data_IF_819359591505
#
_entry.id   IF_819359591505
#
_cell.length_a   1.000
_cell.length_b   1.000
_cell.length_c   1.000
_cell.angle_alpha   90.00
_cell.angle_beta   90.00
_cell.angle_gamma   90.00
#
_symmetry.space_group_name_H-M   'P 1'
#
loop_
_entity.id
_entity.type
_entity.pdbx_description
1 polymer ?
#
# COMPACT_ATOMS: atom_id res chain seq x y z
N UNK A 1 1.70 17.92 -17.71
CA UNK A 1 0.86 16.37 -17.16
C UNK A 1 1.74 15.90 -15.88
N UNK A 2 3.13 15.91 -16.11
CA UNK A 2 4.30 15.43 -15.06
C UNK A 2 3.81 15.55 -13.29
N UNK A 3 3.28 16.79 -13.64
CA UNK A 3 2.73 17.50 -11.74
C UNK A 3 1.64 16.37 -11.25
N UNK A 4 0.27 15.76 -12.29
CA UNK A 4 -0.60 15.42 -11.67
C UNK A 4 -0.07 13.70 -11.56
N UNK A 5 0.73 13.19 -12.56
CA UNK A 5 1.67 12.40 -12.74
C UNK A 5 2.17 11.49 -10.93
N UNK A 6 2.82 12.84 -10.88
CA UNK A 6 3.26 12.68 -9.29
C UNK A 6 3.17 12.87 -8.63
N UNK A 7 1.83 13.82 -7.66
CA UNK A 7 0.61 13.28 -7.32
C UNK A 7 -0.07 12.48 -6.85
N UNK A 8 -0.15 11.75 -8.22
CA UNK A 8 -1.22 10.43 -7.79
C UNK A 8 -0.18 9.45 -7.32
N UNK A 9 1.18 9.19 -7.93
CA UNK A 9 2.16 8.26 -7.63
C UNK A 9 2.75 8.41 -6.47
N UNK A 10 2.82 9.83 -5.62
CA UNK A 10 2.97 9.98 -4.41
C UNK A 10 1.90 9.80 -3.58
N UNK A 11 0.64 10.14 -3.76
CA UNK A 11 -0.45 9.58 -2.71
C UNK A 11 -0.40 8.04 -3.07
N UNK A 12 -0.25 7.14 -3.94
CA UNK A 12 -0.09 5.90 -3.72
C UNK A 12 1.17 5.30 -3.08
N UNK A 13 1.86 5.99 -2.94
CA UNK A 13 3.61 5.70 -1.82
C UNK A 13 3.35 5.83 -0.59
N UNK A 14 2.48 7.33 -0.24
CA UNK A 14 2.22 7.86 1.20
C UNK A 14 0.99 6.17 1.34
N UNK A 15 -0.16 6.62 0.65
CA UNK A 15 -0.98 5.41 1.43
C UNK A 15 -0.20 3.52 1.45
N UNK A 16 0.86 3.49 0.62
CA UNK A 16 1.43 2.34 0.83
C UNK A 16 2.07 2.55 2.33
N UNK A 17 3.07 3.30 1.80
CA UNK A 17 3.63 3.43 3.31
C UNK A 17 2.86 3.87 4.99
N UNK A 18 1.53 3.98 4.66
CA UNK A 18 0.94 4.37 5.74
C UNK A 18 0.34 3.29 6.44
N UNK A 19 -0.08 2.08 5.29
CA UNK A 19 -0.22 1.05 5.61
C UNK A 19 0.48 0.04 6.39
N UNK A 20 1.77 0.05 5.65
CA UNK A 20 3.31 -0.74 6.18
C UNK A 20 3.31 -0.22 7.42
N UNK A 21 3.23 1.11 8.02
CA UNK A 21 3.80 2.11 9.39
C UNK A 21 2.04 1.74 10.12
N UNK A 22 1.14 1.26 9.76
CA UNK A 22 0.16 0.72 10.92
C UNK A 22 0.50 -0.88 11.25
N UNK A 23 0.25 -1.73 10.34
CA UNK A 23 0.82 -2.88 10.03
C UNK A 23 1.79 -3.20 10.92
N UNK A 24 3.59 -2.76 10.96
CA UNK A 24 4.02 -2.60 12.02
C UNK A 24 3.76 -2.15 13.33
N UNK A 25 2.86 -0.95 13.41
CA UNK A 25 3.04 -1.12 14.72
C UNK A 25 2.03 -1.72 15.56
N UNK A 26 0.57 -2.66 14.91
CA UNK A 26 -0.04 -3.76 15.28
C UNK A 26 0.77 -4.66 15.49
N UNK A 27 1.73 -5.68 14.64
CA UNK A 27 2.85 -6.25 14.95
C UNK A 27 3.31 -6.37 16.61
N UNK A 28 4.22 -4.92 16.54
CA UNK A 28 5.23 -4.84 17.58
C UNK A 28 4.38 -4.81 18.97
N UNK A 29 2.75 -4.26 18.65
CA UNK A 29 2.27 -4.49 20.09
C UNK A 29 1.88 -5.27 20.24
N UNK A 30 1.40 -6.66 19.36
CA UNK A 30 1.14 -8.12 19.39
C UNK A 30 2.12 -8.39 20.13
N UNK A 31 3.62 -8.69 19.66
CA UNK A 31 4.50 -9.04 19.99
C UNK A 31 4.73 -8.95 21.87
N UNK A 32 4.77 -7.32 21.67
CA UNK A 32 4.66 -7.33 23.50
C UNK A 32 3.80 -7.78 24.42
N UNK A 33 2.23 -7.87 23.68
CA UNK A 33 1.20 -8.47 24.16
C UNK A 33 1.39 -9.89 24.66
N UNK A 34 1.87 -10.64 23.40
CA UNK A 34 2.13 -12.04 23.67
C UNK A 34 3.67 -12.24 24.46
N UNK A 35 4.63 -11.50 24.54
CA UNK A 35 5.76 -11.57 25.41
C UNK A 35 5.42 -11.61 26.87
N UNK A 36 4.57 -10.55 27.17
CA UNK A 36 3.67 -10.40 28.64
C UNK A 36 2.86 -11.54 28.96
N UNK A 37 2.36 -12.13 28.21
CA UNK A 37 1.58 -13.15 28.61
C UNK A 37 2.50 -14.81 28.70
N UNK A 38 4.06 -14.98 28.26
CA UNK A 38 4.99 -15.75 28.84
C UNK A 38 5.06 -16.40 27.11
N UNK A 39 4.35 -15.88 26.25
CA UNK A 39 4.24 -16.54 24.55
C UNK A 39 5.70 -16.26 24.41
N UNK A 40 6.91 -17.04 24.13
CA UNK A 40 8.00 -16.73 23.56
C UNK A 40 8.50 -17.99 22.30
N UNK A 41 9.18 -17.63 21.58
CA UNK A 41 10.06 -18.83 20.69
C UNK A 41 8.84 -18.85 19.42
N UNK A 42 9.22 -19.79 18.57
CA UNK A 42 8.16 -20.40 17.52
C UNK A 42 7.16 -20.14 17.73
N UNK A 43 6.31 -20.82 18.77
CA UNK A 43 4.90 -20.21 18.75
C UNK A 43 4.08 -18.79 19.24
N UNK A 44 5.34 -18.00 19.56
CA UNK A 44 4.88 -16.65 19.15
C UNK A 44 4.98 -16.12 17.61
N UNK A 45 6.15 -16.74 16.81
CA UNK A 45 6.47 -16.47 15.49
C UNK A 45 5.20 -16.88 15.07
N UNK A 46 4.64 -18.36 14.88
CA UNK A 46 3.59 -18.76 14.21
C UNK A 46 2.20 -17.66 14.32
N UNK A 47 2.20 -17.15 15.80
CA UNK A 47 0.98 -16.81 16.00
C UNK A 47 1.41 -14.93 15.36
N UNK A 48 2.25 -14.54 15.13
CA UNK A 48 2.66 -13.51 14.47
C UNK A 48 2.40 -13.19 13.03
N UNK A 49 3.21 -14.70 12.17
CA UNK A 49 2.67 -14.70 11.26
C UNK A 49 1.32 -14.90 10.53
N UNK A 50 0.32 -15.11 11.49
CA UNK A 50 -0.86 -15.34 11.35
C UNK A 50 -1.78 -14.09 11.39
N UNK A 51 -1.45 -13.29 12.57
CA UNK A 51 -2.01 -11.91 12.37
C UNK A 51 -1.03 -11.03 11.20
N UNK A 52 -0.07 -11.35 11.04
CA UNK A 52 0.61 -10.40 9.53
C UNK A 52 -0.30 -10.78 8.46
N UNK A 53 -0.29 -12.16 8.15
CA UNK A 53 -1.29 -12.53 7.01
C UNK A 53 -2.90 -12.01 6.73
N UNK A 54 -3.67 -12.20 8.52
CA UNK A 54 -4.84 -11.48 8.58
C UNK A 54 -4.62 -10.57 8.30
N UNK A 55 -3.68 -9.41 8.45
CA UNK A 55 -3.61 -7.76 8.68
C UNK A 55 -3.68 -7.43 7.25
N UNK A 56 -2.09 -8.56 6.42
CA UNK A 56 -2.26 -7.94 4.73
C UNK A 56 -3.66 -7.93 4.30
N UNK A 57 -4.66 -9.42 4.15
CA UNK A 57 -6.12 -9.55 3.46
C UNK A 57 -6.72 -9.05 4.35
N UNK A 58 -6.85 -7.87 4.92
CA UNK A 58 -7.30 -6.74 6.06
C UNK A 58 -7.28 -5.77 5.27
N UNK A 59 -5.79 -5.49 5.00
CA UNK A 59 -5.18 -4.19 4.27
C UNK A 59 -5.96 -4.23 3.08
N UNK A 60 -5.75 -5.55 2.10
CA UNK A 60 -6.13 -5.52 0.45
C UNK A 60 -7.34 -5.51 0.43
N UNK A 61 -8.19 -5.78 0.88
CA UNK A 61 -9.73 -5.93 1.50
C UNK A 61 -10.12 -4.51 1.45
N UNK A 62 -10.10 -3.45 2.49
CA UNK A 62 -9.81 -2.04 3.08
C UNK A 62 -9.86 -1.17 1.56
N UNK A 63 -7.80 -1.31 1.23
CA UNK A 63 -7.85 -0.42 0.72
C UNK A 63 -7.52 -1.07 -1.58
N UNK A 64 -7.75 -1.82 -1.59
CA UNK A 64 -7.72 -2.84 -2.39
C UNK A 64 -8.46 -1.50 -3.70
N UNK A 65 -9.87 -1.11 -3.43
CA UNK A 65 -10.35 -0.60 -4.35
C UNK A 65 -10.06 1.04 -4.34
N UNK A 66 -8.99 1.51 -3.45
CA UNK A 66 -8.52 2.76 -3.33
C UNK A 66 -7.28 2.72 -4.27
N UNK A 67 -6.50 1.43 -4.32
CA UNK A 67 -5.76 1.37 -5.17
C UNK A 67 -5.86 1.06 -6.19
N UNK A 68 -6.52 0.16 -6.67
CA UNK A 68 -7.23 -0.27 -8.15
C UNK A 68 -7.64 1.08 -8.65
N UNK A 69 -8.45 2.44 -8.29
CA UNK A 69 -8.65 3.50 -8.86
C UNK A 69 -7.66 4.38 -9.16
N UNK A 70 -6.44 4.91 -8.13
CA UNK A 70 -5.76 5.15 -8.11
C UNK A 70 -4.33 4.84 -9.47
N UNK A 71 -4.45 3.20 -9.08
CA UNK A 71 -3.43 2.63 -10.58
C UNK A 71 -4.19 3.16 -11.69
N UNK A 72 -5.49 2.58 -11.63
CA UNK A 72 -6.49 2.98 -12.84
C UNK A 72 -6.04 4.59 -13.63
N UNK A 73 -6.32 5.92 -12.25
CA UNK A 73 -6.23 6.72 -12.73
C UNK A 73 -4.88 7.01 -13.32
N UNK A 74 -3.81 6.53 -12.85
CA UNK A 74 -2.12 7.32 -13.66
C UNK A 74 -2.01 6.01 -14.62
N UNK A 75 -2.55 5.03 -15.20
CA UNK A 75 -2.47 4.46 -15.91
C UNK A 75 -3.25 4.95 -17.16
N UNK A 76 -4.33 5.59 -16.70
CA UNK A 76 -5.38 6.23 -18.22
C UNK A 76 -4.18 8.01 -18.03
N UNK A 77 -3.95 8.31 -17.30
CA UNK A 77 -3.15 9.75 -17.97
C UNK A 77 -1.80 9.55 -18.41
N UNK A 78 -0.98 8.00 -18.26
CA UNK A 78 -0.11 7.79 -18.88
C UNK A 78 0.04 7.13 -20.38
N UNK A 79 -1.37 6.81 -20.52
CA UNK A 79 -2.19 6.65 -22.00
C UNK A 79 -1.95 7.80 -22.92
N UNK A 80 -2.80 8.77 -21.93
CA UNK A 80 -3.49 9.83 -22.57
C UNK A 80 -2.55 10.89 -23.05
N UNK A 81 -0.93 10.74 -22.09
CA UNK A 81 0.03 11.70 -22.63
C UNK A 81 0.65 11.05 -23.23
N UNK A 82 0.67 9.61 -23.92
CA UNK A 82 1.56 8.73 -24.76
C UNK A 82 1.04 9.25 -26.52
N UNK A 83 -0.78 9.20 -26.00
CA UNK A 83 -0.95 9.63 -27.32
C UNK A 83 -1.36 10.92 -28.38
N UNK A 84 -1.15 11.77 -26.92
CA UNK A 84 -0.72 13.43 -27.33
C UNK A 84 0.57 13.61 -27.61
N UNK A 85 1.72 13.07 -27.01
CA UNK A 85 2.53 12.59 -27.56
C UNK A 85 2.66 12.23 -29.23
N UNK A 86 1.95 10.86 -29.43
CA UNK A 86 2.25 10.34 -30.82
C UNK A 86 1.60 11.67 -32.00
N UNK A 87 0.37 12.15 -31.59
CA UNK A 87 -0.17 12.91 -32.39
C UNK A 87 0.36 14.51 -32.48
N UNK A 88 1.39 14.94 -32.00
CA UNK A 88 2.12 15.91 -32.05
C UNK A 88 1.54 17.11 -31.67
N UNK A 89 1.00 16.66 -30.70
CA UNK A 89 0.47 17.89 -29.48
C UNK A 89 1.84 18.10 -28.63
N UNK A 90 2.01 19.25 -28.55
CA UNK A 90 3.13 19.48 -27.46
C UNK A 90 2.06 19.69 -25.70
N UNK A 91 3.08 18.86 -25.28
CA UNK A 91 2.75 17.96 -23.72
C UNK A 91 3.31 18.71 -23.07
N UNK A 92 3.21 19.67 -22.40
CA UNK A 92 4.16 20.34 -20.75
C UNK A 92 3.39 19.67 -19.67
#
# INVERSE_FOLDING_TARGET
MEGVIAVVTGLLLGLFGLILTAVAAIENLARQVLAGMGIRGELQTALLIILLVSLAIGAFRLFGGVFAVLIGLVLMLILLHALLVTAGVPVH
#
